data_IF_545193531313
#
_entry.id   IF_545193531313
#
_cell.length_a   1.000
_cell.length_b   1.000
_cell.length_c   1.000
_cell.angle_alpha   90.00
_cell.angle_beta   90.00
_cell.angle_gamma   90.00
#
_symmetry.space_group_name_H-M   'P 1'
#
loop_
_entity.id
_entity.type
_entity.pdbx_description
1 polymer ?
#
# COMPACT_ATOMS: atom_id res chain seq x y z
N UNK A 1 -34.81 -44.26 4.69
CA UNK A 1 -33.72 -43.37 5.20
C UNK A 1 -33.53 -42.77 3.91
N UNK A 2 -33.49 -41.15 3.89
CA UNK A 2 -32.48 -40.44 2.62
C UNK A 2 -31.22 -40.66 3.45
N UNK A 3 -31.02 -40.46 1.96
CA UNK A 3 -29.40 -40.16 2.10
C UNK A 3 -29.17 -39.09 1.23
N UNK A 4 -28.17 -38.50 1.39
CA UNK A 4 -27.80 -37.22 0.48
C UNK A 4 -28.52 -36.17 0.30
N UNK A 5 -27.90 -34.62 0.48
CA UNK A 5 -28.22 -33.47 -0.08
C UNK A 5 -27.11 -33.19 -1.04
N UNK A 6 -27.82 -32.33 -2.43
CA UNK A 6 -26.48 -32.22 -2.81
C UNK A 6 -27.07 -30.20 -3.17
N UNK A 7 -26.46 -29.58 -3.32
CA UNK A 7 -27.13 -27.87 -3.94
C UNK A 7 -26.70 -28.07 -5.42
N UNK A 8 -27.77 -27.60 -6.14
CA UNK A 8 -27.55 -27.98 -7.64
C UNK A 8 -28.20 -26.49 -8.24
N UNK A 9 -27.51 -25.89 -9.19
CA UNK A 9 -27.82 -24.66 -10.15
C UNK A 9 -27.38 -23.54 -8.35
N UNK A 10 -26.29 -22.79 -8.70
CA UNK A 10 -25.50 -21.76 -7.27
C UNK A 10 -25.14 -20.80 -7.89
N UNK A 11 -25.61 -20.14 -7.57
CA UNK A 11 -25.90 -18.27 -8.12
C UNK A 11 -25.52 -17.54 -7.00
N UNK A 12 -25.12 -15.90 -7.08
CA UNK A 12 -24.83 -14.89 -6.17
C UNK A 12 -26.47 -14.66 -5.41
N UNK A 13 -27.52 -14.83 -6.15
CA UNK A 13 -29.24 -15.30 -5.41
C UNK A 13 -29.30 -16.36 -4.47
N UNK A 14 -28.66 -17.06 -4.57
CA UNK A 14 -29.05 -18.57 -3.81
C UNK A 14 -29.06 -19.47 -4.28
N UNK A 15 -28.99 -20.71 -3.85
CA UNK A 15 -29.17 -22.26 -4.50
C UNK A 15 -30.71 -22.93 -4.19
N UNK A 16 -30.76 -24.24 -4.83
CA UNK A 16 -32.04 -25.37 -4.64
C UNK A 16 -31.18 -26.40 -4.22
N UNK A 17 -31.93 -27.43 -3.46
CA UNK A 17 -31.79 -28.26 -2.55
C UNK A 17 -32.58 -29.40 -3.42
N UNK A 18 -31.71 -30.82 -4.07
CA UNK A 18 -32.56 -31.84 -4.08
C UNK A 18 -32.65 -33.14 -3.16
N UNK A 19 -33.83 -33.60 -2.69
CA UNK A 19 -33.45 -34.44 -1.77
C UNK A 19 -34.92 -35.69 -2.33
N UNK A 20 -33.74 -37.12 -2.39
CA UNK A 20 -33.88 -38.20 -2.83
C UNK A 20 -34.26 -39.10 -1.42
N UNK A 21 -34.86 -40.67 -1.95
CA UNK A 21 -34.44 -41.63 -1.01
C UNK A 21 -33.53 -42.79 -1.55
N UNK A 22 -33.28 -43.35 -0.31
CA UNK A 22 -32.53 -44.99 -0.69
C UNK A 22 -32.88 -45.67 -2.24
N UNK A 23 -33.38 -45.25 -2.97
CA UNK A 23 -33.58 -46.12 -4.39
C UNK A 23 -34.00 -44.94 -5.41
N UNK A 24 -33.32 -43.74 -5.19
CA UNK A 24 -33.42 -42.28 -6.22
C UNK A 24 -34.53 -42.06 -5.98
N UNK A 25 -35.60 -42.18 -5.62
CA UNK A 25 -36.91 -41.76 -5.65
C UNK A 25 -36.87 -40.05 -5.19
N UNK A 26 -37.50 -38.97 -5.91
CA UNK A 26 -38.12 -37.63 -4.87
C UNK A 26 -38.66 -38.30 -3.45
N UNK A 27 -37.73 -37.56 -2.47
CA UNK A 27 -38.56 -37.54 -1.28
C UNK A 27 -39.50 -36.33 -0.98
N UNK A 28 -41.10 -37.03 -0.98
CA UNK A 28 -42.17 -36.03 -1.07
C UNK A 28 -43.03 -35.42 0.05
N UNK A 29 -42.01 -35.67 1.15
CA UNK A 29 -42.41 -35.49 2.96
C UNK A 29 -41.72 -34.30 3.33
N UNK A 30 -41.90 -33.17 3.96
CA UNK A 30 -40.94 -32.50 4.80
C UNK A 30 -40.16 -33.15 5.58
N UNK A 31 -39.18 -32.56 5.43
CA UNK A 31 -37.50 -32.70 5.37
C UNK A 31 -36.50 -31.45 6.41
N UNK A 32 -36.12 -31.56 7.48
CA UNK A 32 -35.51 -30.55 8.58
C UNK A 32 -33.89 -30.83 7.51
N UNK A 33 -33.16 -30.16 6.80
CA UNK A 33 -31.54 -29.41 6.15
C UNK A 33 -30.61 -28.81 7.30
N UNK A 34 -29.65 -29.28 7.32
CA UNK A 34 -28.82 -28.17 8.27
C UNK A 34 -27.85 -27.94 6.97
N UNK A 35 -27.39 -26.80 6.53
CA UNK A 35 -26.38 -25.74 5.99
C UNK A 35 -25.16 -24.94 6.28
N UNK A 36 -24.28 -24.69 6.06
CA UNK A 36 -23.09 -23.89 6.27
C UNK A 36 -22.99 -23.05 5.44
N UNK A 37 -22.89 -21.75 5.35
CA UNK A 37 -22.52 -20.78 4.67
C UNK A 37 -21.72 -19.87 4.86
N UNK A 38 -20.39 -19.47 3.58
CA UNK A 38 -19.30 -18.78 4.41
C UNK A 38 -19.19 -17.50 3.05
N UNK A 39 -18.67 -16.44 3.66
CA UNK A 39 -17.97 -15.27 3.08
C UNK A 39 -16.36 -15.27 3.81
N UNK A 40 -15.39 -15.43 3.25
CA UNK A 40 -14.19 -14.62 3.18
C UNK A 40 -14.36 -13.63 2.56
N UNK A 41 -13.67 -12.62 3.29
CA UNK A 41 -13.12 -11.47 2.44
C UNK A 41 -12.08 -10.84 1.91
N UNK A 42 -12.12 -10.57 1.07
CA UNK A 42 -11.25 -9.96 -0.09
C UNK A 42 -10.80 -8.23 0.34
N UNK A 43 -9.75 -7.75 -0.06
CA UNK A 43 -8.61 -7.76 -0.66
C UNK A 43 -6.76 -7.48 -0.86
N UNK A 44 -6.52 -8.32 0.02
CA UNK A 44 -4.96 -7.77 -0.09
C UNK A 44 -3.84 -9.01 0.40
N UNK A 45 -4.50 -10.06 0.64
CA UNK A 45 -3.60 -11.36 0.33
C UNK A 45 -4.45 -12.64 1.08
N UNK A 46 -5.38 -13.56 -0.35
CA UNK A 46 -5.62 -14.58 -0.46
C UNK A 46 -5.38 -15.89 0.26
N UNK A 47 -4.38 -15.48 1.37
CA UNK A 47 -4.01 -16.31 2.29
C UNK A 47 -4.38 -16.54 3.72
N UNK A 48 -5.13 -14.92 3.85
CA UNK A 48 -5.16 -14.63 5.78
C UNK A 48 -6.56 -14.83 5.72
N UNK A 49 -7.96 -15.59 5.04
CA UNK A 49 -8.97 -15.09 5.53
C UNK A 49 -9.59 -16.40 6.49
N UNK A 50 -10.53 -15.62 7.09
CA UNK A 50 -11.40 -16.80 7.99
C UNK A 50 -11.73 -17.94 6.93
N UNK A 51 -10.74 -18.92 6.98
CA UNK A 51 -11.11 -20.37 6.40
C UNK A 51 -12.21 -21.63 7.34
N UNK A 52 -13.07 -21.99 6.99
CA UNK A 52 -13.61 -22.47 7.59
C UNK A 52 -13.86 -24.10 6.62
N UNK A 53 -13.91 -25.17 6.91
CA UNK A 53 -14.17 -26.76 6.40
C UNK A 53 -15.36 -27.19 7.30
N UNK A 54 -16.21 -27.69 6.53
CA UNK A 54 -17.50 -28.62 7.41
C UNK A 54 -17.48 -29.86 6.22
N UNK A 55 -17.58 -31.28 7.05
CA UNK A 55 -17.84 -31.96 6.63
C UNK A 55 -18.63 -33.37 7.09
N UNK A 56 -19.28 -33.96 6.54
CA UNK A 56 -19.76 -35.38 7.27
C UNK A 56 -19.21 -36.80 6.37
N UNK A 57 -18.78 -37.43 7.58
CA UNK A 57 -18.02 -38.47 6.98
C UNK A 57 -18.18 -39.86 7.99
N UNK A 58 -18.00 -40.79 7.25
CA UNK A 58 -18.08 -42.49 7.85
C UNK A 58 -16.84 -43.29 8.29
N UNK A 59 -16.61 -43.16 9.53
CA UNK A 59 -15.09 -43.48 9.54
C UNK A 59 -15.17 -44.17 11.45
N UNK A 60 -14.03 -44.99 11.15
CA UNK A 60 -13.72 -45.69 12.40
C UNK A 60 -13.03 -44.67 12.89
N UNK A 61 -12.63 -45.03 14.63
CA UNK A 61 -12.05 -44.71 15.28
C UNK A 61 -10.34 -44.68 15.08
N UNK A 62 -9.32 -44.14 15.70
CA UNK A 62 -8.31 -43.71 15.07
C UNK A 62 -7.86 -43.33 13.49
N UNK A 63 -8.98 -42.70 12.75
CA UNK A 63 -9.05 -42.60 11.33
C UNK A 63 -8.04 -41.00 11.42
N UNK A 64 -7.47 -41.25 10.34
CA UNK A 64 -7.05 -40.02 10.18
C UNK A 64 -7.53 -39.10 9.07
N UNK A 65 -7.82 -38.12 9.43
CA UNK A 65 -8.75 -36.82 8.31
C UNK A 65 -8.31 -35.63 8.35
N UNK A 66 -8.24 -35.83 6.61
CA UNK A 66 -6.68 -34.98 6.36
C UNK A 66 -8.36 -33.67 5.98
N UNK A 67 -7.92 -32.25 5.74
CA UNK A 67 -8.49 -31.31 5.41
C UNK A 67 -8.32 -31.24 4.07
N UNK A 68 -9.42 -30.71 3.23
CA UNK A 68 -9.90 -30.57 1.74
C UNK A 68 -8.71 -29.22 1.38
N UNK A 69 -9.02 -28.13 2.07
CA UNK A 69 -8.41 -26.72 2.53
C UNK A 69 -6.88 -26.51 2.92
N UNK A 70 -6.11 -26.23 2.01
CA UNK A 70 -4.69 -25.51 2.66
C UNK A 70 -4.88 -25.20 3.53
N UNK A 71 -4.97 -25.30 4.89
CA UNK A 71 -4.85 -24.06 5.75
C UNK A 71 -3.80 -23.72 6.22
N UNK A 72 -3.39 -22.30 6.51
CA UNK A 72 -2.18 -22.14 6.52
C UNK A 72 -1.25 -22.22 7.66
N UNK A 73 -2.08 -22.64 8.85
CA UNK A 73 -1.94 -23.03 9.88
C UNK A 73 -2.90 -23.97 10.73
N UNK A 74 -2.57 -24.81 12.17
CA UNK A 74 -3.57 -25.67 12.59
C UNK A 74 -4.69 -24.95 12.82
N UNK A 75 -5.94 -25.74 12.21
CA UNK A 75 -7.16 -24.96 12.69
C UNK A 75 -8.09 -25.60 13.99
N UNK A 76 -8.98 -24.19 14.65
CA UNK A 76 -9.64 -25.15 15.36
C UNK A 76 -10.74 -26.25 15.10
N UNK A 77 -10.75 -27.59 15.83
CA UNK A 77 -11.65 -28.51 14.86
C UNK A 77 -12.59 -29.07 16.39
N UNK A 78 -13.71 -28.83 15.76
CA UNK A 78 -15.21 -29.53 16.91
C UNK A 78 -15.75 -30.55 16.09
N UNK A 79 -16.08 -31.58 16.64
CA UNK A 79 -16.28 -32.63 16.26
C UNK A 79 -17.23 -33.59 17.18
N UNK A 80 -18.19 -34.12 16.44
CA UNK A 80 -19.93 -34.94 17.12
C UNK A 80 -19.99 -36.05 16.46
N UNK A 81 -20.67 -37.63 16.62
CA UNK A 81 -20.48 -38.52 15.74
C UNK A 81 -21.97 -39.78 16.59
N UNK A 82 -21.66 -40.56 15.76
CA UNK A 82 -23.22 -41.07 16.23
C UNK A 82 -23.29 -42.46 15.33
N UNK A 83 -23.27 -43.84 15.58
CA UNK A 83 -23.13 -45.20 15.37
C UNK A 83 -25.11 -45.44 15.45
N UNK A 84 -25.45 -45.70 14.17
CA UNK A 84 -26.91 -46.25 14.04
C UNK A 84 -28.10 -45.25 15.13
N UNK A 85 -27.32 -44.19 14.60
CA UNK A 85 -28.99 -42.65 15.79
C UNK A 85 -28.44 -42.97 17.06
N UNK A 86 -27.24 -43.76 17.61
CA UNK A 86 -27.17 -43.42 18.86
C UNK A 86 -25.66 -42.41 18.65
N UNK A 87 -25.77 -41.37 19.74
CA UNK A 87 -24.43 -40.36 19.48
C UNK A 87 -23.13 -41.10 19.79
N UNK A 88 -22.22 -40.53 20.28
CA UNK A 88 -20.66 -41.36 20.37
C UNK A 88 -19.76 -39.60 20.53
N UNK A 89 -19.18 -40.00 21.66
CA UNK A 89 -18.53 -38.70 21.94
C UNK A 89 -16.81 -38.73 21.30
N UNK A 90 -16.74 -37.56 20.44
CA UNK A 90 -15.62 -37.63 19.41
C UNK A 90 -15.06 -36.14 19.34
N UNK A 91 -13.52 -36.75 20.00
CA UNK A 91 -12.49 -35.56 19.95
C UNK A 91 -11.82 -35.55 18.74
N UNK A 92 -11.34 -34.75 18.04
CA UNK A 92 -10.05 -34.63 16.83
C UNK A 92 -8.88 -34.20 18.35
N UNK A 93 -7.87 -35.73 17.88
CA UNK A 93 -6.33 -35.74 18.69
C UNK A 93 -5.24 -35.58 17.56
N UNK A 94 -4.23 -34.96 17.85
CA UNK A 94 -2.96 -35.27 17.21
C UNK A 94 -3.32 -34.54 15.53
N UNK A 95 -3.40 -33.39 16.08
CA UNK A 95 -3.94 -32.51 14.81
C UNK A 95 -3.04 -31.53 14.39
N UNK A 96 -2.82 -31.18 12.92
CA UNK A 96 -1.51 -30.13 12.31
C UNK A 96 -2.59 -29.61 10.91
N UNK A 97 -2.04 -28.17 10.32
CA UNK A 97 -2.49 -27.90 9.44
C UNK A 97 -3.01 -29.02 7.87
N UNK A 98 -2.74 -30.01 8.08
CA UNK A 98 -3.18 -31.09 7.07
C UNK A 98 -4.00 -32.05 7.10
N UNK A 99 -4.70 -32.24 8.69
CA UNK A 99 -5.61 -32.65 9.28
C UNK A 99 -5.38 -33.02 10.74
N UNK A 100 -6.61 -34.12 11.17
CA UNK A 100 -6.26 -34.46 12.52
C UNK A 100 -6.97 -35.89 12.51
N UNK A 101 -6.47 -36.30 13.70
CA UNK A 101 -6.74 -37.84 13.89
C UNK A 101 -8.44 -38.23 14.70
N UNK A 102 -8.79 -38.63 14.54
CA UNK A 102 -10.26 -38.85 15.41
C UNK A 102 -10.24 -39.87 16.29
N UNK A 103 -10.84 -39.61 17.44
CA UNK A 103 -11.10 -40.20 18.99
C UNK A 103 -12.10 -40.68 19.06
N UNK A 104 -12.85 -41.98 19.17
CA UNK A 104 -14.47 -42.04 19.69
C UNK A 104 -14.63 -42.62 20.60
N UNK A 105 -15.11 -42.49 21.64
CA UNK A 105 -15.57 -43.01 22.68
C UNK A 105 -17.33 -42.92 23.23
N UNK A 106 -17.23 -44.18 23.37
CA UNK A 106 -19.26 -44.06 24.01
C UNK A 106 -19.31 -43.58 25.70
N UNK A 107 -20.12 -43.52 25.76
CA UNK A 107 -20.81 -42.78 27.06
C UNK A 107 -20.10 -43.23 27.89
N UNK A 108 -19.93 -44.07 28.28
CA UNK A 108 -18.66 -44.79 29.40
C UNK A 108 -17.11 -44.85 29.34
N UNK A 109 -16.70 -44.24 28.61
CA UNK A 109 -15.35 -44.07 27.88
C UNK A 109 -14.43 -45.05 27.37
N UNK A 110 -15.59 -46.35 26.83
CA UNK A 110 -15.40 -47.22 26.11
C UNK A 110 -14.80 -46.75 24.69
N UNK A 111 -13.55 -47.40 23.47
CA UNK A 111 -13.40 -46.99 22.60
C UNK A 111 -14.35 -47.59 22.01
N UNK A 112 -14.89 -46.56 20.84
CA UNK A 112 -16.43 -47.30 19.91
C UNK A 112 -15.28 -47.93 18.69
N UNK A 113 -14.82 -49.07 18.36
CA UNK A 113 -14.59 -49.49 17.39
C UNK A 113 -15.62 -49.89 16.13
N UNK A 114 -16.43 -49.21 15.84
CA UNK A 114 -17.37 -49.25 15.01
C UNK A 114 -17.28 -48.34 14.12
N UNK A 115 -17.47 -48.06 12.71
CA UNK A 115 -17.55 -46.89 11.82
C UNK A 115 -18.95 -46.17 12.28
N UNK A 116 -18.84 -45.02 11.94
CA UNK A 116 -19.64 -43.88 12.66
C UNK A 116 -19.17 -42.70 12.49
N UNK A 117 -20.59 -42.25 11.63
CA UNK A 117 -21.15 -40.96 11.34
C UNK A 117 -20.48 -39.49 12.11
N UNK A 118 -19.43 -39.14 11.37
CA UNK A 118 -18.87 -38.01 12.17
C UNK A 118 -19.03 -36.29 11.43
N UNK A 119 -19.86 -35.74 12.36
CA UNK A 119 -19.66 -34.03 11.43
C UNK A 119 -18.89 -33.10 12.29
N UNK A 120 -17.83 -32.48 11.73
CA UNK A 120 -16.81 -31.84 11.97
C UNK A 120 -17.20 -30.29 11.55
N UNK A 121 -16.17 -29.06 12.28
CA UNK A 121 -16.06 -27.89 11.78
C UNK A 121 -14.45 -27.84 11.80
N UNK A 122 -13.83 -27.02 11.24
CA UNK A 122 -12.43 -26.67 11.24
C UNK A 122 -12.73 -25.12 11.08
N UNK A 123 -11.72 -23.90 12.01
CA UNK A 123 -12.03 -23.09 11.88
C UNK A 123 -9.96 -22.45 11.97
N UNK A 124 -10.14 -21.93 11.22
CA UNK A 124 -8.58 -20.88 11.24
C UNK A 124 -9.28 -19.13 11.35
N UNK A 125 -8.97 -18.94 12.47
CA UNK A 125 -8.84 -17.71 11.94
C UNK A 125 -7.34 -16.97 11.78
N UNK A 126 -7.43 -15.21 11.50
CA UNK A 126 -6.71 -14.66 11.12
C UNK A 126 -5.71 -14.47 12.06
N UNK A 127 -3.87 -14.26 11.31
CA UNK A 127 -3.25 -13.99 12.96
C UNK A 127 -2.92 -12.19 12.76
N UNK A 128 -2.99 -12.02 13.89
CA UNK A 128 -1.75 -10.78 14.23
C UNK A 128 -2.08 -10.47 15.61
N UNK A 129 -0.22 -10.18 15.75
CA UNK A 129 0.23 -10.35 17.43
C UNK A 129 -0.51 -9.39 18.10
N UNK A 130 -1.81 -9.19 18.38
CA UNK A 130 -2.12 -8.60 19.57
C UNK A 130 -3.09 -9.10 20.95
N UNK A 131 -2.47 -9.58 21.68
CA UNK A 131 -3.25 -10.45 22.49
C UNK A 131 -4.65 -9.58 23.42
N UNK A 132 -5.16 -8.50 22.83
CA UNK A 132 -6.31 -7.89 22.77
C UNK A 132 -7.07 -8.36 21.55
N UNK A 133 -6.90 -8.65 20.46
CA UNK A 133 -7.49 -9.26 19.38
C UNK A 133 -7.80 -10.24 19.13
N UNK A 134 -7.75 -10.83 20.14
CA UNK A 134 -8.09 -12.53 19.94
C UNK A 134 -9.83 -12.90 19.76
N UNK A 135 -9.43 -13.84 18.97
CA UNK A 135 -10.61 -14.44 18.61
C UNK A 135 -11.33 -15.21 19.98
N UNK A 136 -12.58 -14.35 20.84
CA UNK A 136 -13.01 -15.39 22.23
C UNK A 136 -13.79 -16.17 21.85
N UNK A 137 -13.89 -17.45 21.81
CA UNK A 137 -14.80 -18.71 21.95
C UNK A 137 -15.15 -19.05 23.21
N UNK A 138 -16.48 -19.26 23.49
CA UNK A 138 -16.90 -19.83 24.24
C UNK A 138 -17.03 -21.04 24.27
N UNK A 139 -16.81 -22.19 24.68
CA UNK A 139 -17.51 -23.48 24.39
C UNK A 139 -18.22 -24.30 26.05
N UNK A 140 -19.57 -24.31 25.62
CA UNK A 140 -19.99 -25.18 27.26
C UNK A 140 -20.90 -26.18 26.82
N UNK A 141 -20.67 -27.25 27.58
CA UNK A 141 -21.94 -28.74 27.19
C UNK A 141 -22.46 -28.75 28.28
N UNK A 142 -23.90 -29.14 28.47
CA UNK A 142 -24.81 -29.12 29.45
C UNK A 142 -26.00 -29.78 29.06
N UNK A 143 -26.80 -30.61 30.26
CA UNK A 143 -27.99 -30.77 30.38
C UNK A 143 -29.20 -29.72 30.43
N UNK A 144 -29.92 -29.97 29.39
CA UNK A 144 -31.05 -28.44 29.41
C UNK A 144 -32.19 -29.01 28.56
N UNK A 145 -32.94 -28.58 29.87
CA UNK A 145 -34.63 -28.22 29.22
C UNK A 145 -35.12 -26.94 28.18
N UNK A 146 -36.16 -26.98 27.56
CA UNK A 146 -36.55 -26.11 26.89
C UNK A 146 -36.95 -24.73 27.43
N UNK A 147 -36.58 -23.71 27.02
CA UNK A 147 -36.43 -21.96 27.63
C UNK A 147 -35.83 -22.32 28.98
N UNK A 148 -34.40 -22.29 28.83
CA UNK A 148 -33.48 -21.91 29.62
C UNK A 148 -32.78 -21.29 29.39
N UNK A 149 -32.28 -20.19 30.20
CA UNK A 149 -31.26 -19.07 29.86
C UNK A 149 -29.90 -19.93 30.30
N UNK A 150 -28.91 -19.47 29.33
CA UNK A 150 -27.71 -20.02 29.11
C UNK A 150 -26.45 -18.66 29.18
N UNK A 151 -26.28 -18.35 30.72
CA UNK A 151 -25.58 -17.11 30.36
C UNK A 151 -23.73 -17.36 29.83
N UNK A 152 -23.08 -16.33 29.74
CA UNK A 152 -21.48 -16.56 28.59
C UNK A 152 -20.48 -16.95 29.94
N UNK A 153 -19.56 -17.18 30.53
CA UNK A 153 -18.58 -16.80 31.82
C UNK A 153 -17.19 -15.74 30.99
N UNK A 154 -17.36 -16.09 29.68
CA UNK A 154 -16.80 -14.48 29.40
C UNK A 154 -17.89 -13.06 28.98
N UNK A 155 -17.23 -12.11 29.31
CA UNK A 155 -17.67 -11.13 28.77
C UNK A 155 -17.65 -10.39 27.70
N UNK A 156 -18.29 -11.08 26.56
CA UNK A 156 -18.11 -10.63 24.95
C UNK A 156 -18.76 -8.77 24.98
N UNK A 157 -17.56 -8.15 24.23
CA UNK A 157 -17.57 -6.73 23.79
C UNK A 157 -19.04 -6.55 23.20
N UNK A 158 -19.78 -7.35 22.60
CA UNK A 158 -21.19 -7.27 22.08
C UNK A 158 -21.67 -8.87 21.77
N UNK A 159 -23.01 -8.72 21.14
CA UNK A 159 -23.68 -9.97 20.65
C UNK A 159 -22.76 -11.00 20.20
N UNK A 160 -22.70 -11.93 20.54
CA UNK A 160 -21.62 -13.23 19.76
C UNK A 160 -22.37 -14.05 19.12
N UNK A 161 -21.95 -14.83 17.54
CA UNK A 161 -22.77 -15.55 16.89
C UNK A 161 -22.83 -17.07 17.62
N UNK A 162 -24.21 -17.64 18.00
CA UNK A 162 -23.89 -18.79 18.35
C UNK A 162 -24.55 -19.66 17.38
N UNK A 163 -23.65 -20.81 18.08
CA UNK A 163 -23.91 -22.10 17.13
C UNK A 163 -24.10 -23.13 17.72
N UNK A 164 -25.77 -24.08 18.43
CA UNK A 164 -26.10 -25.12 18.99
C UNK A 164 -26.28 -25.81 18.70
N UNK A 165 -26.22 -26.92 19.36
CA UNK A 165 -26.64 -28.66 18.75
C UNK A 165 -27.15 -29.09 19.97
N UNK A 166 -27.65 -30.05 19.95
CA UNK A 166 -28.65 -30.71 21.19
C UNK A 166 -29.02 -32.12 20.69
N UNK A 167 -28.71 -32.75 21.54
CA UNK A 167 -29.08 -34.33 21.68
C UNK A 167 -29.77 -34.71 22.41
N UNK A 168 -30.55 -35.99 22.33
CA UNK A 168 -31.74 -36.96 23.54
C UNK A 168 -30.99 -37.26 24.50
N UNK A 169 -31.38 -37.19 25.58
CA UNK A 169 -30.89 -37.89 26.72
C UNK A 169 -31.21 -39.68 26.54
N UNK A 170 -31.05 -39.91 25.55
CA UNK A 170 -31.47 -41.27 25.26
C UNK A 170 -32.64 -41.86 24.99
N UNK A 171 -33.67 -40.85 24.22
CA UNK A 171 -34.41 -41.04 23.72
C UNK A 171 -35.19 -41.86 22.36
N UNK A 172 -33.84 -41.82 21.81
CA UNK A 172 -34.08 -42.18 20.13
C UNK A 172 -34.68 -41.16 19.33
N UNK A 173 -35.09 -39.71 20.20
CA UNK A 173 -36.15 -38.87 19.63
C UNK A 173 -34.95 -37.74 19.48
N UNK A 174 -34.91 -37.29 17.72
CA UNK A 174 -34.32 -35.89 17.31
C UNK A 174 -34.49 -35.02 17.41
N UNK A 175 -34.38 -33.70 18.19
CA UNK A 175 -34.27 -32.91 18.63
C UNK A 175 -33.21 -31.63 18.45
N UNK A 176 -33.62 -30.75 17.98
CA UNK A 176 -33.30 -29.11 17.59
C UNK A 176 -32.86 -28.34 18.55
N UNK A 177 -32.27 -27.58 18.88
CA UNK A 177 -31.62 -27.04 19.60
C UNK A 177 -31.69 -25.20 18.83
N UNK A 178 -31.78 -23.96 19.32
CA UNK A 178 -31.84 -22.99 18.81
C UNK A 178 -31.35 -21.59 20.00
N UNK A 179 -30.62 -20.86 19.70
CA UNK A 179 -30.83 -19.71 20.64
C UNK A 179 -32.00 -18.41 20.20
N UNK A 180 -32.79 -18.12 21.25
CA UNK A 180 -33.71 -17.29 21.51
C UNK A 180 -33.11 -16.15 22.12
N UNK A 181 -33.94 -14.90 21.79
CA UNK A 181 -33.48 -13.88 23.20
C UNK A 181 -32.23 -13.30 23.12
N UNK A 182 -31.21 -13.18 22.18
CA UNK A 182 -29.89 -13.23 22.43
C UNK A 182 -29.17 -11.54 22.74
N UNK A 183 -28.11 -11.54 23.90
CA UNK A 183 -27.08 -10.82 24.19
C UNK A 183 -25.82 -10.72 24.49
N UNK A 184 -25.31 -9.60 24.81
CA UNK A 184 -23.70 -10.11 24.71
C UNK A 184 -23.08 -10.35 26.22
N UNK A 185 -23.88 -11.44 27.08
CA UNK A 185 -24.29 -12.12 28.09
C UNK A 185 -24.98 -13.14 28.37
N UNK A 186 -25.76 -13.70 27.41
CA UNK A 186 -26.15 -14.87 26.95
C UNK A 186 -27.28 -14.48 26.05
N UNK A 187 -27.86 -15.93 25.96
CA UNK A 187 -29.24 -16.03 25.55
C UNK A 187 -29.73 -17.46 26.05
N UNK A 188 -31.45 -17.20 25.13
CA UNK A 188 -32.47 -18.22 26.31
C UNK A 188 -32.32 -19.23 24.85
N UNK A 189 -31.99 -20.51 25.40
CA UNK A 189 -32.02 -21.97 24.66
C UNK A 189 -33.87 -22.52 24.38
N UNK A 190 -33.74 -22.51 23.19
CA UNK A 190 -35.30 -23.07 22.81
C UNK A 190 -35.01 -24.68 22.16
N UNK A 191 -35.94 -25.62 22.47
CA UNK A 191 -35.75 -27.22 22.20
C UNK A 191 -37.06 -27.66 21.44
N UNK A 192 -36.81 -28.15 20.45
CA UNK A 192 -38.07 -28.67 20.17
C UNK A 192 -37.73 -29.90 19.69
N UNK A 193 -38.59 -31.35 20.08
CA UNK A 193 -38.56 -32.25 19.26
C UNK A 193 -38.89 -32.40 17.59
N UNK A 194 -38.53 -33.50 17.57
CA UNK A 194 -38.99 -33.81 15.47
C UNK A 194 -40.76 -33.25 15.09
N UNK A 195 -41.73 -33.37 16.56
CA UNK A 195 -42.83 -33.19 15.91
C UNK A 195 -42.75 -31.60 16.37
N UNK A 196 -42.10 -30.87 16.37
CA UNK A 196 -42.38 -29.15 17.08
C UNK A 196 -42.56 -28.92 17.93
N UNK A 197 -42.73 -29.82 19.01
CA UNK A 197 -43.36 -29.54 20.60
C UNK A 197 -42.00 -29.03 21.60
N UNK A 198 -42.50 -28.13 22.29
CA UNK A 198 -41.36 -27.74 23.43
C UNK A 198 -40.97 -29.16 24.03
N UNK A 199 -39.96 -28.91 24.07
CA UNK A 199 -38.73 -30.33 25.41
C UNK A 199 -39.53 -29.82 26.77
N UNK A 200 -40.08 -30.45 27.61
CA UNK A 200 -40.58 -29.98 28.52
C UNK A 200 -39.79 -30.74 29.55
N UNK A 201 -39.56 -30.75 31.17
CA UNK A 201 -38.74 -31.99 32.21
C UNK A 201 -39.77 -32.65 32.44
N UNK A 202 -39.22 -33.91 32.21
CA UNK A 202 -37.72 -34.65 32.65
C UNK A 202 -36.89 -34.54 31.27
N UNK A 203 -37.49 -34.42 30.28
CA UNK A 203 -37.01 -34.62 28.95
C UNK A 203 -35.78 -34.22 28.80
N UNK A 204 -34.88 -33.74 29.42
CA UNK A 204 -33.43 -33.12 28.71
C UNK A 204 -32.83 -33.24 27.60
N UNK A 205 -32.17 -32.36 27.28
CA UNK A 205 -31.28 -32.51 25.81
C UNK A 205 -29.61 -32.12 26.44
N UNK A 206 -28.87 -33.34 26.19
CA UNK A 206 -27.53 -32.82 26.39
C UNK A 206 -27.19 -31.63 25.36
N UNK A 207 -27.01 -30.45 25.90
CA UNK A 207 -26.99 -29.26 24.85
C UNK A 207 -25.23 -29.13 24.39
N UNK A 208 -25.02 -29.13 23.14
CA UNK A 208 -23.38 -28.17 22.94
C UNK A 208 -23.55 -26.76 22.18
N UNK A 209 -23.06 -25.80 22.44
CA UNK A 209 -22.86 -24.62 21.98
C UNK A 209 -21.41 -24.13 21.72
N UNK A 210 -21.53 -23.10 20.80
CA UNK A 210 -19.98 -22.27 20.83
C UNK A 210 -20.80 -20.65 20.40
N UNK A 211 -20.30 -20.25 21.06
CA UNK A 211 -20.22 -18.32 21.17
C UNK A 211 -18.84 -17.66 20.44
N UNK A 212 -19.16 -17.32 19.63
CA UNK A 212 -17.58 -17.08 18.86
C UNK A 212 -18.18 -15.29 18.44
N UNK A 213 -17.29 -14.61 18.59
CA UNK A 213 -17.38 -12.84 18.48
C UNK A 213 -16.38 -12.40 17.62
N UNK A 214 -16.71 -12.34 16.29
CA UNK A 214 -15.71 -12.06 15.58
C UNK A 214 -15.44 -10.53 15.83
N UNK A 215 -13.90 -10.42 16.13
CA UNK A 215 -13.27 -8.91 16.08
C UNK A 215 -14.44 -8.09 15.49
N UNK A 216 -15.13 -7.14 16.00
CA UNK A 216 -15.70 -6.16 15.54
C UNK A 216 -13.80 -4.93 15.75
N UNK A 217 -14.04 -4.67 14.16
CA UNK A 217 -12.46 -3.89 13.61
C UNK A 217 -12.47 -2.74 14.65
N UNK A 218 -11.98 -2.48 15.25
CA UNK A 218 -11.31 -1.11 15.97
C UNK A 218 -9.79 -1.29 15.59
N UNK A 219 -9.93 -0.47 14.26
CA UNK A 219 -8.79 -0.01 13.43
C UNK A 219 -8.12 0.45 14.56
N UNK A 220 -6.62 0.18 14.59
CA UNK A 220 -6.23 0.66 15.58
C UNK A 220 -5.13 1.93 15.11
N UNK A 221 -4.99 2.97 16.13
CA UNK A 221 -4.05 3.66 16.31
C UNK A 221 -2.89 3.03 15.85
N UNK A 222 -1.92 3.90 15.04
CA UNK A 222 -1.07 3.32 14.46
C UNK A 222 -0.18 3.95 15.23
N UNK A 223 1.20 3.34 14.89
CA UNK A 223 2.35 3.51 16.03
C UNK A 223 3.19 4.90 15.36
N UNK A 224 2.90 5.78 14.65
CA UNK A 224 2.86 7.31 14.41
C UNK A 224 2.44 8.34 14.87
N UNK A 225 1.14 7.71 15.73
CA UNK A 225 0.42 9.11 16.53
C UNK A 225 1.27 9.47 17.92
N UNK A 226 0.69 10.94 18.40
CA UNK A 226 0.08 11.56 18.00
C UNK A 226 1.08 12.51 16.57
N UNK A 227 0.14 12.15 15.16
CA UNK A 227 0.58 12.99 14.32
C UNK A 227 -0.53 14.10 13.21
N UNK A 228 -1.80 14.31 14.38
CA UNK A 228 -2.68 14.59 14.12
C UNK A 228 -2.66 16.47 13.30
N UNK A 229 -1.53 17.03 13.03
CA UNK A 229 -1.10 18.54 13.27
C UNK A 229 0.01 19.17 12.86
N UNK A 230 0.49 19.76 11.55
CA UNK A 230 1.83 21.01 11.61
C UNK A 230 2.68 20.88 12.70
N UNK A 231 2.06 20.62 14.45
CA UNK A 231 2.64 20.77 15.52
C UNK A 231 2.87 19.52 16.27
N UNK A 232 1.78 18.42 15.29
CA UNK A 232 2.15 16.94 15.84
C UNK A 232 2.28 16.12 14.48
N UNK A 233 3.37 15.73 14.69
CA UNK A 233 3.71 15.43 13.07
C UNK A 233 4.60 13.90 13.59
N UNK A 234 4.34 13.04 12.95
CA UNK A 234 5.37 11.47 12.54
C UNK A 234 6.62 12.04 11.50
N UNK A 235 7.73 11.35 11.26
CA UNK A 235 8.57 11.60 10.47
C UNK A 235 8.97 10.46 9.14
N UNK A 236 9.44 10.80 8.46
CA UNK A 236 9.70 9.71 7.64
C UNK A 236 11.19 10.45 6.93
N UNK A 237 11.96 9.26 6.67
CA UNK A 237 13.47 9.64 5.83
C UNK A 237 13.31 8.98 4.22
N UNK A 238 13.34 9.90 3.62
CA UNK A 238 13.25 9.66 1.91
C UNK A 238 13.92 9.43 1.12
N UNK A 239 14.37 8.20 0.43
CA UNK A 239 15.54 7.85 -0.44
C UNK A 239 15.44 8.00 -1.36
N UNK A 240 16.15 7.31 -2.58
CA UNK A 240 15.82 6.60 -4.09
C UNK A 240 15.70 5.13 -4.25
N UNK A 241 15.62 4.74 -3.22
CA UNK A 241 15.03 3.13 -3.11
C UNK A 241 13.74 3.24 -2.31
N UNK A 242 12.54 2.83 -2.85
CA UNK A 242 10.96 2.61 -2.97
C UNK A 242 10.61 2.15 -1.03
N UNK A 243 10.29 2.77 -0.09
CA UNK A 243 9.93 2.58 0.99
C UNK A 243 8.82 2.46 1.49
N UNK A 244 8.35 2.26 2.26
CA UNK A 244 6.75 2.20 2.81
C UNK A 244 6.73 2.04 4.40
N UNK A 245 5.60 3.01 4.20
CA UNK A 245 4.88 2.84 6.21
C UNK A 245 3.47 2.58 6.29
N UNK A 246 2.79 1.46 6.87
CA UNK A 246 1.73 0.83 7.20
C UNK A 246 1.35 1.89 8.15
N UNK A 247 0.03 2.73 8.03
CA UNK A 247 -0.66 3.57 8.82
C UNK A 247 -2.31 3.39 8.93
N UNK A 248 -3.07 4.11 9.87
CA UNK A 248 -4.40 4.15 9.51
C UNK A 248 -4.70 5.77 10.06
N UNK A 249 -5.85 6.02 8.64
CA UNK A 249 -6.68 7.38 9.46
C UNK A 249 -7.92 6.65 10.54
N UNK A 250 -7.24 7.05 11.80
CA UNK A 250 -8.49 6.60 12.78
C UNK A 250 -8.24 7.61 13.87
N UNK A 251 -9.41 8.32 14.46
CA UNK A 251 -10.76 8.02 14.18
C UNK A 251 -11.21 8.89 12.88
N UNK A 252 -12.00 8.64 12.41
CA UNK A 252 -12.87 9.28 11.34
C UNK A 252 -12.29 11.00 11.76
N UNK A 253 -11.90 11.35 10.38
CA UNK A 253 -11.37 12.78 10.37
C UNK A 253 -9.91 12.66 10.98
N UNK A 254 -9.57 11.65 11.17
CA UNK A 254 -7.76 11.79 11.87
C UNK A 254 -7.21 12.40 10.41
N UNK A 255 -5.76 13.04 10.85
CA UNK A 255 -4.90 13.52 9.54
C UNK A 255 -3.66 13.05 10.24
N UNK A 256 -3.05 12.40 9.10
CA UNK A 256 -1.57 12.57 9.39
C UNK A 256 -0.58 13.50 8.64
N UNK A 257 0.27 14.17 9.70
CA UNK A 257 0.80 14.99 9.50
C UNK A 257 2.61 14.10 9.40
N UNK A 258 2.70 14.29 8.43
CA UNK A 258 4.76 13.71 8.27
C UNK A 258 5.37 14.54 7.85
N UNK A 259 6.54 14.69 8.62
CA UNK A 259 7.32 15.68 8.56
C UNK A 259 8.77 14.80 7.67
N UNK A 260 9.35 15.68 6.44
CA UNK A 260 10.44 15.28 5.98
C UNK A 260 11.37 15.83 5.19
N UNK A 261 12.75 15.49 5.23
CA UNK A 261 13.70 16.82 4.61
C UNK A 261 13.75 16.53 3.12
N UNK A 262 13.61 17.24 2.45
CA UNK A 262 13.80 17.11 0.64
C UNK A 262 14.86 18.19 0.17
N UNK A 263 15.56 17.11 -1.00
CA UNK A 263 16.51 17.97 -1.77
C UNK A 263 16.13 18.81 -2.99
N UNK A 264 16.20 20.23 -3.29
CA UNK A 264 16.30 20.86 -4.11
C UNK A 264 16.90 19.69 -5.76
N UNK A 265 15.60 20.30 -6.39
CA UNK A 265 16.21 19.30 -7.91
C UNK A 265 15.72 17.89 -7.78
N UNK A 266 15.06 17.30 -7.23
CA UNK A 266 14.78 15.99 -7.09
C UNK A 266 12.89 15.92 -7.05
N UNK A 267 12.34 14.64 -8.05
CA UNK A 267 11.36 14.37 -8.21
C UNK A 267 10.22 13.74 -6.83
N UNK A 268 10.06 14.04 -6.15
CA UNK A 268 9.49 13.34 -4.87
C UNK A 268 8.05 12.31 -5.43
N UNK A 269 8.26 10.92 -5.14
CA UNK A 269 6.56 10.58 -5.04
C UNK A 269 5.70 9.68 -3.72
N UNK A 270 4.53 10.42 -3.69
CA UNK A 270 4.41 9.98 -2.51
C UNK A 270 2.90 9.08 -3.12
N UNK A 271 2.21 8.28 -2.48
CA UNK A 271 1.23 7.42 -3.23
C UNK A 271 0.77 6.19 -1.97
N UNK A 272 -0.55 6.54 -1.52
CA UNK A 272 -0.84 5.50 -1.06
C UNK A 272 -1.71 4.29 -1.76
N UNK A 273 -1.85 2.86 -1.01
CA UNK A 273 -2.37 2.01 -1.36
C UNK A 273 -3.64 1.34 -0.18
N UNK A 274 -4.12 -0.02 -0.60
CA UNK A 274 -5.14 -0.29 0.27
C UNK A 274 -6.65 0.38 -0.23
N UNK A 275 -7.37 -0.20 0.76
CA UNK A 275 -8.97 -0.41 0.71
C UNK A 275 -9.36 0.70 0.61
N UNK A 276 -9.13 1.88 1.65
CA UNK A 276 -9.10 3.27 2.33
C UNK A 276 -8.77 4.37 1.24
N UNK A 277 -10.02 5.13 1.31
CA UNK A 277 -10.36 5.75 -0.12
C UNK A 277 -9.45 7.15 0.70
N UNK A 278 -8.07 7.64 0.23
CA UNK A 278 -7.05 8.36 0.78
C UNK A 278 -7.11 9.99 -0.04
N UNK A 279 -6.82 10.85 0.54
CA UNK A 279 -6.46 12.13 -0.01
C UNK A 279 -5.10 12.87 0.72
N UNK A 280 -4.11 12.79 -0.42
CA UNK A 280 -2.67 13.53 -0.04
C UNK A 280 -2.93 14.83 -0.48
N UNK A 281 -1.93 15.99 0.36
CA UNK A 281 -1.59 16.97 0.49
C UNK A 281 0.19 17.37 0.64
N UNK A 282 0.34 17.81 -0.37
CA UNK A 282 1.94 18.33 0.29
C UNK A 282 2.38 19.90 0.78
N UNK A 283 2.80 20.13 1.45
CA UNK A 283 3.24 21.90 2.02
C UNK A 283 4.75 21.95 2.16
N UNK A 284 5.06 23.14 1.97
CA UNK A 284 6.09 23.45 2.04
C UNK A 284 6.15 23.93 4.03
N UNK A 285 7.61 24.41 4.21
CA UNK A 285 8.10 24.86 5.42
C UNK A 285 6.78 26.04 6.31
N UNK A 286 6.65 26.13 5.44
CA UNK A 286 5.50 27.40 5.78
C UNK A 286 4.17 27.21 6.25
N UNK A 287 4.09 26.31 5.81
CA UNK A 287 2.24 25.39 5.33
C UNK A 287 1.43 25.85 4.57
N UNK A 288 2.36 26.30 3.30
CA UNK A 288 1.79 26.47 2.08
C UNK A 288 1.42 25.49 1.12
N UNK A 289 0.11 24.87 1.43
CA UNK A 289 -0.03 23.86 0.06
C UNK A 289 0.08 24.03 -1.53
N UNK A 290 1.17 23.18 -1.72
CA UNK A 290 1.92 22.86 -2.79
C UNK A 290 1.10 21.98 -4.10
N UNK A 291 0.55 20.76 -3.52
CA UNK A 291 -0.10 20.10 -4.70
C UNK A 291 -0.66 19.24 -3.38
N UNK A 292 -1.95 18.69 -4.38
CA UNK A 292 -2.68 17.43 -3.67
C UNK A 292 -3.39 17.04 -4.70
N UNK A 293 -3.53 15.74 -4.12
CA UNK A 293 -4.57 14.77 -4.97
C UNK A 293 -5.17 13.27 -4.33
N UNK A 294 -6.29 12.74 -4.55
CA UNK A 294 -7.21 11.87 -4.06
C UNK A 294 -7.46 10.69 -4.94
N UNK A 295 -7.07 10.69 -6.11
CA UNK A 295 -7.45 9.57 -6.57
C UNK A 295 -6.54 8.96 -8.08
N UNK A 296 -5.55 9.61 -8.61
CA UNK A 296 -4.38 9.28 -9.09
C UNK A 296 -3.19 8.05 -9.04
N UNK A 297 -3.93 7.28 -7.64
CA UNK A 297 -2.94 6.25 -7.59
C UNK A 297 -3.74 5.05 -7.55
N UNK A 298 -3.49 4.17 -6.44
CA UNK A 298 -4.27 2.68 -6.53
C UNK A 298 -5.48 2.67 -6.44
N UNK A 299 -6.13 2.73 -7.22
CA UNK A 299 -8.08 2.54 -6.60
C UNK A 299 -8.24 3.81 -6.26
N UNK A 300 -8.82 4.48 -5.28
CA UNK A 300 -9.19 5.61 -4.98
C UNK A 300 -8.28 6.13 -3.92
N UNK A 301 -7.10 5.61 -4.11
CA UNK A 301 -6.19 6.52 -3.29
C UNK A 301 -5.01 7.35 -4.11
N UNK A 302 -4.56 8.22 -3.73
CA UNK A 302 -3.87 9.47 -3.93
C UNK A 302 -2.37 8.92 -4.64
N UNK A 303 -2.04 9.92 -5.44
CA UNK A 303 -0.54 9.96 -6.09
C UNK A 303 -0.26 11.46 -6.27
N UNK A 304 0.97 11.60 -5.40
CA UNK A 304 1.62 13.01 -5.67
C UNK A 304 2.98 12.96 -6.30
N UNK A 305 3.36 13.26 -7.53
CA UNK A 305 4.77 13.50 -7.69
C UNK A 305 5.20 14.72 -7.90
N UNK A 306 6.19 15.33 -7.45
CA UNK A 306 5.93 16.46 -6.96
C UNK A 306 7.73 17.10 -7.17
N UNK A 307 8.30 18.59 -8.02
CA UNK A 307 9.48 18.53 -8.43
C UNK A 307 9.55 19.33 -7.35
N UNK A 308 10.38 19.33 -6.11
CA UNK A 308 11.28 19.76 -5.38
C UNK A 308 12.33 20.63 -5.81
N UNK A 309 12.07 22.26 -5.74
CA UNK A 309 12.81 23.74 -6.33
C UNK A 309 13.48 23.79 -5.09
N UNK A 310 13.18 23.71 -3.63
CA UNK A 310 14.56 24.17 -2.60
C UNK A 310 14.62 23.06 -1.33
N UNK A 311 16.13 22.92 -0.84
CA UNK A 311 15.65 22.37 -0.10
C UNK A 311 15.83 22.46 1.21
N UNK A 312 14.88 21.49 2.07
CA UNK A 312 14.35 22.15 3.10
C UNK A 312 13.15 20.68 3.57
N UNK A 313 12.23 21.38 4.87
CA UNK A 313 11.53 20.54 5.28
C UNK A 313 10.33 20.70 4.63
N UNK A 314 9.41 19.42 4.62
CA UNK A 314 8.15 19.78 3.89
C UNK A 314 7.07 18.97 4.61
N UNK A 315 5.80 19.04 4.54
CA UNK A 315 4.80 18.11 5.31
C UNK A 315 4.10 17.65 4.03
N UNK A 316 3.77 16.12 4.28
CA UNK A 316 2.98 15.38 4.11
C UNK A 316 1.76 15.35 4.65
N UNK A 317 0.42 15.55 4.46
CA UNK A 317 -0.51 15.13 5.50
C UNK A 317 -1.42 14.07 4.17
N UNK A 318 -1.71 13.12 4.94
CA UNK A 318 -2.88 11.96 4.49
C UNK A 318 -4.22 12.09 5.41
N UNK A 319 -5.18 12.01 4.61
CA UNK A 319 -6.20 12.53 5.09
C UNK A 319 -7.30 10.99 4.06
N UNK A 320 -8.45 10.73 5.30
CA UNK A 320 -9.57 9.80 4.74
C UNK A 320 -9.98 10.84 3.38
N UNK A 321 -10.52 10.62 2.00
CA UNK A 321 -11.28 11.48 1.07
C UNK A 321 -12.44 12.09 1.74
N UNK A 322 -13.73 11.35 2.52
CA UNK A 322 -14.96 11.96 2.84
C UNK A 322 -14.43 12.18 4.62
N UNK A 323 -15.35 13.13 5.47
CA UNK A 323 -15.07 12.95 6.54
C UNK A 323 -15.92 11.97 7.68
N UNK A 324 -16.24 11.12 6.55
CA UNK A 324 -16.47 9.84 7.61
C UNK A 324 -14.74 8.25 7.11
N UNK A 325 -14.64 8.81 6.16
CA UNK A 325 -14.00 7.70 6.07
C UNK A 325 -12.62 7.53 7.21
N UNK A 326 -12.47 6.26 7.46
CA UNK A 326 -11.39 5.80 8.47
C UNK A 326 -10.88 4.25 7.93
N UNK A 327 -9.90 3.65 8.11
CA UNK A 327 -9.22 2.60 7.60
C UNK A 327 -7.70 2.85 7.59
N UNK A 328 -6.86 1.15 7.75
CA UNK A 328 -5.75 1.27 7.26
C UNK A 328 -5.18 1.82 5.82
N UNK A 329 -4.03 2.43 5.75
CA UNK A 329 -3.14 1.99 4.35
C UNK A 329 -1.78 2.02 4.59
N UNK A 330 -1.48 2.10 3.12
CA UNK A 330 0.30 1.71 3.14
C UNK A 330 0.71 3.22 2.22
N UNK A 331 1.55 3.66 3.32
CA UNK A 331 2.18 4.72 2.26
C UNK A 331 3.57 4.17 1.69
N UNK A 332 3.70 4.27 0.46
CA UNK A 332 4.92 4.63 -0.59
C UNK A 332 5.41 5.70 -0.48
N UNK A 333 6.54 6.05 -0.57
CA UNK A 333 7.49 6.91 -1.20
C UNK A 333 8.69 6.89 -1.73
N UNK A 334 9.53 7.44 -2.52
CA UNK A 334 11.14 7.39 -2.83
C UNK A 334 11.29 8.65 -3.30
N UNK A 335 12.39 9.26 -3.58
CA UNK A 335 12.48 10.27 -4.74
C UNK A 335 13.15 9.85 -5.84
N UNK A 336 12.72 10.36 -7.14
CA UNK A 336 13.77 9.85 -8.48
C UNK A 336 14.21 10.96 -9.10
N UNK A 337 15.18 10.60 -9.94
CA UNK A 337 15.43 11.59 -10.77
C UNK A 337 15.99 13.31 -10.40
N UNK A 338 16.56 13.73 -11.09
CA UNK A 338 17.29 14.71 -10.58
C UNK A 338 16.13 15.63 -11.52
N UNK A 339 14.93 17.08 -11.46
CA UNK A 339 14.50 17.32 -12.75
C UNK A 339 15.71 18.04 -13.22
N UNK A 340 15.00 18.65 -14.51
CA UNK A 340 16.29 18.89 -15.34
C UNK A 340 16.19 20.72 -14.89
N UNK A 341 17.56 20.94 -14.05
CA UNK A 341 17.32 22.26 -14.22
C UNK A 341 18.02 22.68 -15.44
N UNK A 342 18.09 24.41 -15.71
CA UNK A 342 18.73 24.95 -16.28
C UNK A 342 20.43 25.10 -15.90
N UNK A 343 21.32 25.40 -16.84
CA UNK A 343 22.38 25.39 -16.12
C UNK A 343 23.09 26.60 -15.30
N UNK A 344 24.10 26.44 -14.55
CA UNK A 344 23.80 28.00 -13.73
C UNK A 344 24.61 29.11 -14.84
N UNK A 345 24.54 29.80 -14.66
CA UNK A 345 24.56 31.26 -15.45
C UNK A 345 26.46 31.31 -15.64
N UNK A 346 26.76 31.18 -17.27
CA UNK A 346 28.49 30.93 -17.22
C UNK A 346 28.88 32.01 -16.42
N UNK A 347 30.56 31.87 -16.62
CA UNK A 347 31.11 32.59 -16.08
C UNK A 347 31.44 33.94 -16.93
N UNK A 348 31.92 35.17 -16.76
CA UNK A 348 32.31 36.03 -17.74
C UNK A 348 33.03 35.87 -19.02
N UNK A 349 32.67 35.96 -20.18
CA UNK A 349 33.63 36.02 -21.21
C UNK A 349 35.03 35.97 -20.89
N UNK A 350 36.29 35.10 -21.71
CA UNK A 350 37.48 35.35 -21.36
C UNK A 350 38.31 35.85 -22.48
N UNK A 351 39.07 36.61 -23.16
CA UNK A 351 39.28 36.59 -24.52
C UNK A 351 40.31 38.10 -24.63
N UNK A 352 40.59 38.47 -25.65
CA UNK A 352 40.97 39.67 -26.28
C UNK A 352 40.31 40.79 -25.74
N UNK A 353 40.50 42.33 -25.07
CA UNK A 353 39.58 43.46 -24.66
C UNK A 353 40.26 44.40 -25.25
N UNK A 354 40.99 44.31 -26.42
CA UNK A 354 41.23 44.33 -27.64
C UNK A 354 41.81 44.87 -28.77
N UNK A 355 41.23 44.87 -29.62
CA UNK A 355 41.57 44.44 -31.31
C UNK A 355 41.34 45.28 -32.59
N UNK A 356 41.73 45.26 -33.79
CA UNK A 356 41.60 45.74 -34.65
C UNK A 356 40.05 45.26 -35.44
N UNK A 357 39.03 46.28 -36.70
CA UNK A 357 38.60 46.17 -37.24
C UNK A 357 38.89 44.99 -38.06
N UNK A 358 37.87 44.07 -38.48
CA UNK A 358 37.69 42.95 -39.44
C UNK A 358 38.99 41.89 -38.84
N UNK A 359 39.13 42.05 -37.74
CA UNK A 359 40.27 40.59 -37.41
C UNK A 359 39.32 39.83 -36.20
N UNK A 360 39.23 38.76 -36.36
CA UNK A 360 38.35 37.64 -35.38
C UNK A 360 39.67 37.15 -34.23
N UNK A 361 38.64 37.34 -33.19
CA UNK A 361 38.95 37.23 -32.06
C UNK A 361 38.27 35.77 -31.15
N UNK A 362 39.10 35.27 -30.44
CA UNK A 362 38.40 33.81 -29.65
C UNK A 362 37.76 34.17 -28.51
N UNK A 363 36.38 33.74 -28.28
CA UNK A 363 36.62 34.33 -26.67
C UNK A 363 35.77 32.70 -26.14
N UNK A 364 35.86 32.31 -24.67
CA UNK A 364 35.61 31.40 -23.78
C UNK A 364 34.71 31.71 -22.41
N UNK A 365 34.12 30.39 -22.39
CA UNK A 365 33.35 30.29 -21.14
C UNK A 365 32.98 29.23 -20.28
N UNK A 366 32.84 28.92 -19.52
CA UNK A 366 32.33 27.91 -18.59
C UNK A 366 30.89 27.78 -17.92
N UNK A 367 30.05 27.24 -17.48
CA UNK A 367 29.43 26.93 -16.29
C UNK A 367 28.96 25.06 -16.31
N UNK A 368 28.37 25.32 -15.06
CA UNK A 368 27.82 23.38 -15.19
C UNK A 368 26.19 23.33 -15.09
N UNK A 369 26.06 21.90 -15.69
CA UNK A 369 24.36 22.08 -15.28
C UNK A 369 24.88 20.95 -13.77
N UNK A 370 23.39 21.69 -13.09
CA UNK A 370 23.65 20.82 -11.94
C UNK A 370 23.24 19.43 -11.83
N UNK A 371 22.58 18.77 -13.13
CA UNK A 371 22.47 17.57 -13.43
C UNK A 371 23.50 16.94 -13.46
N UNK A 372 24.60 17.29 -13.72
CA UNK A 372 26.03 16.95 -15.04
C UNK A 372 26.05 16.85 -16.51
N UNK A 373 24.45 17.12 -17.10
CA UNK A 373 24.60 16.84 -18.35
C UNK A 373 25.27 18.10 -19.16
N UNK A 374 25.04 17.65 -20.43
CA UNK A 374 25.92 18.11 -21.16
C UNK A 374 25.15 19.82 -21.67
N UNK A 375 25.57 21.17 -21.91
CA UNK A 375 25.89 22.18 -22.07
C UNK A 375 25.97 22.84 -23.65
N UNK A 376 25.08 23.99 -23.61
CA UNK A 376 25.48 24.74 -25.04
C UNK A 376 25.55 26.04 -24.53
N UNK A 377 26.51 26.82 -25.18
CA UNK A 377 26.96 28.37 -25.00
C UNK A 377 26.51 29.43 -26.34
N UNK A 378 25.66 30.13 -25.74
CA UNK A 378 25.56 31.47 -26.58
C UNK A 378 26.37 32.37 -26.18
N UNK A 379 26.84 32.99 -27.74
CA UNK A 379 27.43 34.66 -27.20
C UNK A 379 27.32 35.50 -27.52
N UNK A 380 26.77 36.97 -27.48
CA UNK A 380 26.30 37.76 -27.94
C UNK A 380 27.40 38.92 -28.07
N UNK A 381 27.85 38.90 -28.60
CA UNK A 381 29.27 40.01 -29.06
C UNK A 381 29.03 41.11 -29.04
N UNK A 382 27.29 42.12 -28.60
CA UNK A 382 27.29 43.39 -28.25
C UNK A 382 27.17 44.24 -29.58
N UNK A 383 27.17 43.98 -30.98
CA UNK A 383 26.96 44.57 -32.10
C UNK A 383 25.61 44.07 -32.48
N UNK A 384 24.59 43.68 -32.21
CA UNK A 384 24.03 42.88 -32.95
C UNK A 384 23.86 41.50 -33.46
N UNK A 385 25.18 41.50 -33.73
CA UNK A 385 25.15 39.52 -34.06
C UNK A 385 25.71 38.54 -32.83
N UNK A 386 25.54 37.34 -33.10
CA UNK A 386 25.91 36.14 -31.83
C UNK A 386 26.57 35.08 -32.31
N UNK A 387 26.94 34.08 -31.80
CA UNK A 387 27.68 32.72 -32.20
C UNK A 387 26.85 31.75 -32.37
N UNK A 388 25.07 31.74 -32.26
CA UNK A 388 24.38 30.67 -31.92
C UNK A 388 24.52 29.85 -30.99
N UNK A 389 24.18 28.89 -31.25
CA UNK A 389 24.49 27.56 -29.94
C UNK A 389 25.60 27.41 -30.77
N UNK A 390 26.82 27.15 -29.47
CA UNK A 390 27.86 26.28 -29.67
C UNK A 390 27.78 25.35 -28.85
N UNK A 391 28.18 24.26 -29.04
CA UNK A 391 27.80 22.84 -28.07
C UNK A 391 27.50 21.63 -29.07
N UNK A 392 27.58 20.49 -28.24
CA UNK A 392 27.07 19.98 -27.01
C UNK A 392 28.85 20.28 -26.08
N UNK A 393 29.05 20.47 -24.47
CA UNK A 393 29.97 20.31 -24.06
C UNK A 393 29.71 19.49 -23.11
N UNK A 394 30.50 18.61 -22.17
CA UNK A 394 30.18 18.35 -20.99
C UNK A 394 29.73 19.59 -19.77
N UNK A 395 29.51 18.81 -18.67
CA UNK A 395 29.15 19.51 -18.00
C UNK A 395 30.67 20.44 -16.96
N UNK A 396 30.79 21.79 -16.83
CA UNK A 396 31.97 22.60 -16.23
C UNK A 396 33.17 22.62 -17.12
N UNK A 397 32.77 22.05 -18.62
CA UNK A 397 34.08 22.46 -19.44
C UNK A 397 33.36 23.48 -20.01
N UNK A 398 35.13 24.27 -20.42
CA UNK A 398 35.02 25.57 -20.99
C UNK A 398 34.39 25.39 -22.88
N UNK A 399 33.36 26.40 -23.30
CA UNK A 399 33.15 26.52 -24.54
C UNK A 399 33.52 27.63 -25.15
N UNK A 400 34.18 27.59 -26.66
CA UNK A 400 34.57 28.48 -27.34
C UNK A 400 33.62 29.09 -28.99
N UNK A 401 34.10 30.44 -28.79
CA UNK A 401 33.64 31.17 -29.66
C UNK A 401 34.28 32.03 -30.16
N UNK A 402 34.48 32.46 -31.72
CA UNK A 402 35.17 33.40 -32.54
C UNK A 402 34.18 34.57 -32.53
N UNK A 403 34.55 36.01 -33.56
CA UNK A 403 33.87 37.04 -33.66
C UNK A 403 35.23 37.93 -34.33
N UNK A 404 34.34 39.04 -35.59
CA UNK A 404 35.28 39.94 -36.27
C UNK A 404 34.38 40.60 -36.41
N UNK A 405 34.61 42.39 -35.83
CA UNK A 405 33.97 43.70 -36.02
C UNK A 405 34.25 44.21 -36.76
N UNK A 406 32.82 44.41 -37.71
CA UNK A 406 33.16 45.22 -38.78
C UNK A 406 33.48 46.81 -38.63
N UNK A 407 33.27 47.58 -36.95
CA UNK A 407 33.55 49.13 -36.90
C UNK A 407 34.31 49.16 -35.77
N UNK A 408 34.81 50.37 -35.82
CA UNK A 408 35.64 50.26 -34.47
C UNK A 408 34.84 50.77 -33.42
N UNK A 409 34.89 50.50 -32.22
CA UNK A 409 33.89 50.82 -30.82
C UNK A 409 34.26 50.11 -30.04
N UNK A 410 33.43 50.38 -28.79
CA UNK A 410 33.43 49.45 -27.24
C UNK A 410 32.02 48.34 -27.51
N UNK A 411 32.58 47.64 -26.92
CA UNK A 411 31.72 46.35 -27.31
C UNK A 411 31.23 45.50 -26.08
N UNK A 412 30.16 44.89 -25.55
CA UNK A 412 30.03 44.12 -24.50
C UNK A 412 29.88 42.72 -24.78
N UNK A 413 30.39 42.09 -24.84
CA UNK A 413 30.66 40.54 -24.83
C UNK A 413 29.96 39.89 -23.60
N UNK A 414 29.03 38.77 -23.38
CA UNK A 414 28.06 38.11 -22.75
C UNK A 414 27.96 36.59 -23.32
N UNK A 415 27.76 36.04 -22.05
CA UNK A 415 27.14 34.14 -22.37
C UNK A 415 26.17 34.37 -21.52
N UNK A 416 25.30 32.98 -22.11
CA UNK A 416 24.29 32.22 -21.18
C UNK A 416 24.48 30.89 -22.18
N UNK A 417 24.28 29.23 -21.40
CA UNK A 417 23.69 28.28 -21.91
C UNK A 417 22.96 27.64 -21.47
N UNK A 418 22.51 27.02 -21.73
CA UNK A 418 21.31 25.83 -21.96
C UNK A 418 22.15 24.28 -21.84
N UNK A 419 21.01 23.23 -21.46
CA UNK A 419 20.93 22.22 -21.15
C UNK A 419 20.81 21.27 -23.08
N UNK A 420 20.66 20.09 -22.72
CA UNK A 420 20.28 19.07 -23.40
C UNK A 420 18.60 19.47 -23.85
N UNK A 421 17.58 19.60 -22.99
CA UNK A 421 16.52 19.88 -22.35
C UNK A 421 15.87 20.88 -23.16
N UNK A 422 16.95 22.00 -23.24
CA UNK A 422 16.38 23.13 -23.41
C UNK A 422 16.62 24.35 -22.82
N UNK A 423 16.46 24.00 -21.31
CA UNK A 423 16.58 24.98 -20.47
C UNK A 423 17.53 26.13 -20.31
N UNK A 424 17.26 27.36 -20.43
CA UNK A 424 18.36 28.07 -20.67
C UNK A 424 18.66 28.92 -19.28
N UNK A 425 19.79 29.35 -18.91
CA UNK A 425 20.90 30.27 -18.16
C UNK A 425 20.26 32.15 -18.04
N UNK A 426 20.57 32.01 -16.89
CA UNK A 426 20.77 33.56 -17.19
C UNK A 426 21.69 34.42 -17.92
N UNK A 427 21.89 35.47 -18.54
CA UNK A 427 23.31 36.11 -19.00
C UNK A 427 24.47 36.59 -18.04
N UNK A 428 25.68 36.29 -18.31
CA UNK A 428 26.92 36.47 -17.60
C UNK A 428 26.97 37.72 -17.80
N UNK A 429 27.82 38.39 -16.88
CA UNK A 429 28.67 39.81 -16.43
C UNK A 429 29.14 39.81 -18.08
N UNK A 430 29.05 41.16 -19.00
CA UNK A 430 30.02 41.02 -19.99
C UNK A 430 31.16 41.71 -19.80
N UNK A 431 32.07 41.30 -20.86
CA UNK A 431 33.43 41.63 -21.10
C UNK A 431 33.56 42.72 -21.95
N UNK A 432 34.21 43.85 -21.59
CA UNK A 432 33.99 44.79 -22.52
C UNK A 432 35.67 44.95 -23.18
N UNK A 433 34.99 45.07 -24.72
CA UNK A 433 36.22 44.88 -25.77
C UNK A 433 36.16 45.83 -26.22
N UNK A 434 37.53 46.56 -26.97
CA UNK A 434 37.80 47.97 -27.76
C UNK A 434 38.21 47.88 -28.82
N UNK A 435 37.73 47.72 -29.97
CA UNK A 435 38.11 47.55 -31.60
C UNK A 435 38.48 49.06 -32.29
N UNK A 436 39.73 49.00 -32.52
CA UNK A 436 40.10 50.01 -33.08
C UNK A 436 40.36 50.02 -34.49
N UNK A 437 40.54 50.99 -35.76
CA UNK A 437 40.49 51.08 -36.83
C UNK A 437 42.21 50.51 -37.34
N UNK A 438 41.79 49.39 -38.16
CA UNK A 438 43.39 49.45 -38.53
C UNK A 438 44.14 50.20 -39.42
N UNK A 439 44.76 51.37 -39.43
CA UNK A 439 45.32 52.14 -39.94
C UNK A 439 46.70 52.03 -40.62
N UNK A 440 46.97 51.96 -41.78
CA UNK A 440 48.32 51.93 -42.10
C UNK A 440 49.01 53.34 -41.92
N UNK A 441 50.43 52.66 -41.05
CA UNK A 441 51.43 53.77 -41.09
C UNK A 441 51.32 54.81 -41.80
N UNK A 442 51.62 56.04 -41.43
CA UNK A 442 51.50 57.20 -42.33
C UNK A 442 53.26 57.45 -42.65
N UNK A 443 53.81 57.48 -43.81
CA UNK A 443 55.54 57.40 -44.18
C UNK A 443 55.72 59.13 -43.91
N UNK A 444 56.41 59.25 -42.32
CA UNK A 444 57.06 60.84 -43.11
C UNK A 444 58.41 60.23 -43.70
N UNK A 445 58.37 61.04 -45.38
CA UNK A 445 59.93 61.07 -45.65
C UNK A 445 60.18 62.55 -44.80
N UNK A 446 60.58 62.29 -44.22
CA UNK A 446 61.47 63.69 -43.88
C UNK A 446 63.30 63.97 -44.77
N UNK A 447 62.97 64.30 -45.86
CA UNK A 447 63.99 64.60 -47.00
C UNK A 447 64.67 65.55 -46.08
N UNK A 448 66.22 65.39 -45.62
CA UNK A 448 67.09 65.63 -45.06
C UNK A 448 68.85 65.86 -46.20
N UNK A 449 68.38 66.86 -46.84
CA UNK A 449 69.68 67.18 -47.62
C UNK A 449 70.87 68.05 -46.78
N UNK A 450 71.86 67.16 -46.78
CA UNK A 450 73.07 67.79 -46.51
C UNK A 450 74.31 66.98 -45.56
N UNK A 451 74.59 66.62 -47.09
CA UNK A 451 75.92 65.86 -46.64
C UNK A 451 77.05 66.52 -47.94
N UNK A 452 77.98 67.45 -47.65
CA UNK A 452 79.09 67.83 -48.49
C UNK A 452 79.81 67.44 -48.43
N UNK A 453 80.40 66.35 -49.26
CA UNK A 453 82.08 66.12 -49.34
C UNK A 453 83.13 66.86 -49.45
N UNK A 454 83.44 66.71 -48.29
CA UNK A 454 85.13 67.33 -48.49
C UNK A 454 86.44 66.13 -49.15
N UNK A 455 87.60 66.62 -50.07
CA UNK A 455 87.68 65.41 -51.08
C UNK A 455 88.76 64.83 -50.30
N UNK A 456 89.12 63.73 -51.45
CA UNK A 456 90.28 63.55 -51.29
C UNK A 456 90.99 62.73 -52.62
N UNK A 457 92.21 63.90 -53.36
CA UNK A 457 92.80 63.31 -54.20
C UNK A 457 93.93 62.32 -53.39
N UNK A 458 94.24 61.20 -54.43
CA UNK A 458 95.99 61.20 -54.91
C UNK A 458 95.95 60.22 -56.35
N UNK A 459 96.53 60.81 -57.45
CA UNK A 459 97.40 60.13 -58.24
C UNK A 459 97.69 60.83 -59.78
#
# INVERSE_FOLDING_TARGET
MPKITAAADISADGFYIKIIDHNGNPVTTNVYVLWIAMYPGQYDDPNTALMVETRLQYISHNTLVSYNLDFPDTPNVVACAQVGGVPKIAAPIMHNKDGFTLSLYDHNGNTVTSNTYVLWIAVYPSQYDDPSSDLMIETKCNKQHDFVWMGYNMNFPSTPNVVTCGQSDGSGIARITAPVSHTATGYTLRIIDHNGNYVTTPNSVWTFWIAAYPSQYVTPVDDYEPDNSFSQYSTMTVTTTLQSQSRSIYPVNDNDYIRFYAYAGYTYAFYTTGSTDTYGHLYNNLQVELDSDDDSGEGTNFRIDYNILTSGYYFLRVRGFSSSTAGPYTLYYQYSGIADLPPATPSQPFGPTSGYVGMSYTYSTSTMDPEGGNVYYWFDWGDGANSGWVGPYSSGSTGYASHAWSSSGTYYVKAKAKDVGGHESGWSSSLTVTIIANTAPTLACTGESGYTSDGVNPD
#
